data_IF_012538321798
#
_entry.id   IF_012538321798
#
_cell.length_a   1.000
_cell.length_b   1.000
_cell.length_c   1.000
_cell.angle_alpha   90.00
_cell.angle_beta   90.00
_cell.angle_gamma   90.00
#
_symmetry.space_group_name_H-M   'P 1'
#
loop_
_entity.id
_entity.type
_entity.pdbx_description
1 polymer ?
#
# COMPACT_ATOMS: atom_id res chain seq x y z
N UNK A 1 -47.45 17.91 -30.09
CA UNK A 1 -46.81 18.67 -30.10
C UNK A 1 -45.82 18.18 -29.01
N UNK A 2 -45.06 17.18 -29.38
CA UNK A 2 -43.68 17.53 -30.29
C UNK A 2 -42.58 16.49 -29.66
N UNK A 3 -42.71 15.15 -30.53
CA UNK A 3 -41.71 14.89 -31.46
C UNK A 3 -40.00 15.20 -30.62
N UNK A 4 -39.03 14.81 -30.49
CA UNK A 4 -37.75 14.30 -31.40
C UNK A 4 -36.45 13.71 -30.20
N UNK A 5 -36.02 12.72 -31.18
CA UNK A 5 -34.96 12.37 -30.53
C UNK A 5 -33.66 13.16 -30.85
N UNK A 6 -32.87 12.80 -30.34
CA UNK A 6 -30.99 12.91 -30.48
C UNK A 6 -30.56 12.16 -29.83
N UNK A 7 -30.47 10.20 -30.26
CA UNK A 7 -29.23 9.60 -31.34
C UNK A 7 -27.82 9.82 -30.49
N UNK A 8 -27.21 8.56 -30.74
CA UNK A 8 -25.71 8.48 -30.60
C UNK A 8 -25.46 8.46 -29.25
N UNK A 9 -24.23 7.39 -28.86
CA UNK A 9 -23.31 6.47 -29.33
C UNK A 9 -23.14 5.15 -28.79
N UNK A 10 -23.35 4.20 -29.36
CA UNK A 10 -23.13 2.51 -28.92
C UNK A 10 -21.98 2.28 -29.93
N UNK A 11 -20.74 2.08 -29.91
CA UNK A 11 -20.05 0.91 -30.74
C UNK A 11 -18.35 1.06 -30.23
N UNK A 12 -18.32 0.18 -29.27
CA UNK A 12 -17.48 -1.04 -29.40
C UNK A 12 -15.26 -0.88 -29.83
N UNK A 13 -15.32 -1.39 -29.40
CA UNK A 13 -13.62 -2.05 -29.69
C UNK A 13 -12.74 -2.67 -27.93
N UNK A 14 -13.72 -3.66 -27.58
CA UNK A 14 -12.48 -4.66 -28.05
C UNK A 14 -11.01 -4.88 -27.73
N UNK A 15 -10.19 -5.55 -27.16
CA UNK A 15 -9.88 -7.28 -26.97
C UNK A 15 -8.98 -7.40 -25.99
N UNK A 16 -9.38 -8.41 -24.85
CA UNK A 16 -8.40 -9.21 -24.66
C UNK A 16 -7.91 -8.88 -23.01
N UNK A 17 -8.09 -10.09 -22.08
CA UNK A 17 -7.83 -11.58 -22.01
C UNK A 17 -9.20 -11.74 -21.04
N UNK A 18 -9.53 -12.92 -21.28
CA UNK A 18 -10.79 -13.44 -20.05
C UNK A 18 -10.10 -14.05 -18.84
N UNK A 19 -11.02 -13.73 -17.94
CA UNK A 19 -11.64 -14.51 -16.99
C UNK A 19 -13.03 -14.24 -16.13
N UNK A 20 -13.61 -15.03 -16.69
CA UNK A 20 -15.18 -14.68 -15.72
C UNK A 20 -14.93 -15.10 -14.01
N UNK A 21 -14.40 -14.49 -13.12
CA UNK A 21 -14.99 -14.63 -11.78
C UNK A 21 -16.01 -13.66 -11.59
N UNK A 22 -17.43 -14.03 -11.29
CA UNK A 22 -18.26 -13.27 -10.75
C UNK A 22 -18.24 -13.63 -8.92
N UNK A 23 -17.37 -12.42 -8.34
CA UNK A 23 -18.00 -12.03 -7.47
C UNK A 23 -18.42 -10.88 -7.03
N UNK A 24 -19.91 -11.06 -7.08
CA UNK A 24 -20.95 -9.83 -6.52
C UNK A 24 -20.27 -8.91 -5.50
N UNK A 25 -19.18 -8.24 -5.63
CA UNK A 25 -19.07 -7.01 -3.87
C UNK A 25 -19.92 -6.40 -3.91
N UNK A 26 -20.81 -5.67 -3.15
CA UNK A 26 -21.57 -4.17 -3.12
C UNK A 26 -20.43 -3.72 -3.02
N UNK A 27 -20.88 -1.96 -3.94
CA UNK A 27 -20.52 -1.00 -3.43
C UNK A 27 -20.91 0.10 -2.29
N UNK A 28 -20.16 0.79 -1.42
CA UNK A 28 -19.37 1.80 -1.92
C UNK A 28 -18.31 1.62 -1.28
N UNK A 29 -17.16 0.81 -1.96
CA UNK A 29 -16.02 0.91 -1.53
C UNK A 29 -15.20 2.07 -2.67
N UNK A 30 -15.08 3.22 -1.26
CA UNK A 30 -14.38 3.82 -1.40
C UNK A 30 -12.31 3.15 -2.10
N UNK A 31 -12.13 3.62 -2.69
CA UNK A 31 -11.07 3.22 -3.64
C UNK A 31 -9.68 3.24 -2.93
N UNK A 32 -9.80 3.84 -2.11
CA UNK A 32 -8.11 3.66 -0.79
C UNK A 32 -7.67 2.81 -1.61
N UNK A 33 -6.44 3.38 -1.92
CA UNK A 33 -5.02 2.39 -1.92
C UNK A 33 -4.62 1.87 -0.53
N UNK A 34 -3.52 0.43 -0.53
CA UNK A 34 -3.32 0.11 0.74
C UNK A 34 -2.51 1.25 1.75
N UNK A 35 -1.49 1.93 0.58
CA UNK A 35 -1.25 3.03 1.01
C UNK A 35 -1.22 4.17 1.62
N UNK A 36 -2.84 4.71 0.99
CA UNK A 36 -3.36 5.66 1.97
C UNK A 36 -4.19 5.01 3.41
N UNK A 37 -4.55 3.26 2.97
CA UNK A 37 -5.49 3.14 4.44
C UNK A 37 -4.48 3.08 5.21
N UNK A 38 -2.86 2.41 5.35
CA UNK A 38 -1.68 2.43 6.08
C UNK A 38 -1.44 4.36 6.74
N UNK A 39 -1.40 5.17 5.60
CA UNK A 39 -1.28 6.63 5.99
C UNK A 39 -2.60 7.31 6.66
N UNK A 40 -3.70 6.85 6.64
CA UNK A 40 -4.64 6.86 7.70
C UNK A 40 -5.15 6.38 8.93
N UNK A 41 -4.12 5.45 9.28
CA UNK A 41 -4.53 4.26 10.35
C UNK A 41 -5.90 3.54 9.92
N UNK A 42 -6.06 3.09 9.54
CA UNK A 42 -7.11 2.37 9.13
C UNK A 42 -6.85 1.10 8.92
N UNK A 43 -7.32 0.18 9.80
CA UNK A 43 -6.71 -0.89 10.37
C UNK A 43 -7.85 -2.21 9.46
N UNK A 44 -8.98 -1.82 9.60
CA UNK A 44 -9.70 -2.36 8.91
C UNK A 44 -9.37 -2.12 7.64
N UNK A 45 -9.10 -1.35 6.86
CA UNK A 45 -9.19 -1.14 5.21
C UNK A 45 -7.56 -2.39 5.28
N UNK A 46 -6.93 -2.06 5.86
CA UNK A 46 -5.49 -3.27 5.56
C UNK A 46 -6.15 -4.12 5.70
N UNK A 47 -6.69 -4.78 6.56
CA UNK A 47 -6.99 -6.08 6.71
C UNK A 47 -7.70 -6.50 5.81
N UNK A 48 -8.74 -5.65 5.02
CA UNK A 48 -9.58 -6.04 3.73
C UNK A 48 -8.76 -6.10 2.37
N UNK A 49 -7.48 -5.36 2.51
CA UNK A 49 -7.05 -5.47 1.31
C UNK A 49 -5.84 -6.70 1.59
N UNK A 50 -5.18 -6.78 2.50
CA UNK A 50 -4.54 -8.41 2.88
C UNK A 50 -5.48 -9.34 2.81
N UNK A 51 -6.66 -9.13 2.90
CA UNK A 51 -7.63 -10.79 3.07
C UNK A 51 -8.05 -10.90 1.19
N UNK A 52 -7.89 -9.74 0.55
CA UNK A 52 -8.15 -9.88 -0.75
C UNK A 52 -6.40 -10.48 -1.88
N UNK A 53 -5.69 -10.55 -0.83
CA UNK A 53 -4.64 -10.48 -1.73
C UNK A 53 -3.89 -9.53 -2.17
N UNK A 54 -4.03 -8.47 -1.80
CA UNK A 54 -2.90 -7.52 -2.27
C UNK A 54 -1.83 -7.43 -2.07
N UNK A 55 -0.69 -6.90 -3.13
CA UNK A 55 0.54 -6.67 -2.44
C UNK A 55 1.09 -5.82 -1.42
N UNK A 56 1.39 -6.49 -0.39
CA UNK A 56 2.12 -6.34 1.19
C UNK A 56 3.00 -4.88 0.37
N UNK A 57 3.50 -5.00 -0.62
CA UNK A 57 4.85 -4.74 -1.01
C UNK A 57 4.41 -3.79 -1.86
N UNK A 58 3.56 -3.59 -2.33
CA UNK A 58 3.18 -2.60 -3.73
C UNK A 58 4.03 -1.37 -3.39
N UNK A 59 4.05 -0.83 -4.57
CA UNK A 59 5.11 0.63 -4.41
C UNK A 59 4.12 1.66 -4.79
N UNK A 60 3.63 2.78 -4.27
CA UNK A 60 3.45 4.12 -5.18
C UNK A 60 4.38 4.69 -5.90
N UNK A 61 4.15 5.72 -6.57
CA UNK A 61 4.83 6.53 -7.51
C UNK A 61 6.24 7.34 -6.96
N UNK A 62 6.76 7.52 -5.53
CA UNK A 62 7.78 7.58 -5.15
C UNK A 62 8.26 6.13 -4.09
N UNK A 63 7.97 5.16 -4.93
CA UNK A 63 8.79 3.84 -4.56
C UNK A 63 8.31 3.50 -3.20
N UNK A 64 7.89 4.41 -2.68
CA UNK A 64 7.09 3.96 -1.15
C UNK A 64 6.20 3.04 -1.17
N UNK A 65 6.23 1.73 0.21
CA UNK A 65 5.30 0.95 0.45
C UNK A 65 4.01 1.38 1.61
N UNK A 66 3.48 0.16 1.56
CA UNK A 66 2.26 0.97 2.41
C UNK A 66 2.94 0.72 4.01
N UNK A 67 4.42 0.18 4.51
CA UNK A 67 4.89 -0.28 5.58
C UNK A 67 5.57 1.80 5.68
N UNK A 68 5.74 1.86 4.51
CA UNK A 68 6.80 3.87 4.89
C UNK A 68 5.41 4.20 5.25
N UNK A 69 4.69 4.42 4.97
CA UNK A 69 3.34 5.37 4.83
C UNK A 69 2.84 5.38 6.62
N UNK A 70 2.82 3.62 6.71
CA UNK A 70 2.15 3.09 8.60
C UNK A 70 3.43 3.65 9.84
N UNK A 71 4.25 3.84 9.14
CA UNK A 71 5.70 4.57 9.57
C UNK A 71 5.62 6.28 9.52
N UNK A 72 5.81 6.67 8.80
CA UNK A 72 5.70 7.89 8.37
C UNK A 72 4.46 8.31 8.83
N UNK A 73 3.24 8.27 9.26
CA UNK A 73 2.33 8.45 9.81
C UNK A 73 2.01 8.05 11.59
N UNK A 74 3.01 7.07 12.67
CA UNK A 74 3.09 6.63 13.66
C UNK A 74 1.72 6.12 13.91
N UNK A 75 1.49 5.05 12.58
CA UNK A 75 0.53 3.54 13.14
C UNK A 75 0.86 2.56 13.54
N UNK A 76 1.45 2.21 14.64
CA UNK A 76 2.58 1.06 15.19
C UNK A 76 1.41 -0.19 14.67
N UNK A 77 0.44 -0.10 15.35
CA UNK A 77 -0.55 -1.23 15.16
C UNK A 77 -0.87 -1.65 13.30
N UNK A 78 -0.36 -0.70 12.77
CA UNK A 78 -0.68 -1.23 11.24
C UNK A 78 0.87 -1.75 10.55
N UNK A 79 2.03 -0.84 11.27
CA UNK A 79 3.26 -1.84 11.15
C UNK A 79 3.60 -2.89 11.35
N UNK A 80 2.85 -3.46 12.36
CA UNK A 80 2.65 -4.53 13.23
C UNK A 80 2.09 -5.93 12.42
N UNK A 81 0.36 -5.53 11.73
CA UNK A 81 -0.17 -6.06 10.84
C UNK A 81 0.32 -6.24 9.86
N UNK A 82 1.14 -5.13 8.76
CA UNK A 82 1.63 -5.41 7.83
C UNK A 82 3.38 -6.21 7.56
N UNK A 83 3.72 -6.06 8.83
CA UNK A 83 4.78 -6.98 9.02
C UNK A 83 4.94 -8.03 9.04
N UNK A 84 3.71 -8.85 9.82
CA UNK A 84 2.84 -10.33 10.01
C UNK A 84 2.14 -10.97 8.73
N UNK A 85 1.97 -9.70 8.02
CA UNK A 85 1.65 -9.94 6.22
C UNK A 85 2.90 -10.56 5.24
N UNK A 86 3.99 -9.85 6.24
CA UNK A 86 5.22 -10.14 5.03
C UNK A 86 5.66 -9.15 4.69
N UNK A 87 5.50 -7.55 4.58
CA UNK A 87 6.15 -6.70 4.26
C UNK A 87 7.46 -6.55 4.61
N UNK A 88 8.18 -6.48 3.45
CA UNK A 88 9.64 -6.22 3.27
C UNK A 88 10.08 -5.19 4.16
N UNK A 89 10.74 -5.19 5.58
CA UNK A 89 11.26 -4.28 6.62
C UNK A 89 12.46 -3.63 6.08
N UNK A 90 12.68 -3.97 4.94
CA UNK A 90 14.16 -3.17 4.27
C UNK A 90 13.75 -2.73 2.76
N UNK A 91 12.66 -2.56 2.49
CA UNK A 91 11.92 -2.09 1.46
C UNK A 91 12.88 -0.80 1.23
N UNK A 92 13.02 -0.12 0.06
CA UNK A 92 13.81 1.16 -0.22
C UNK A 92 12.75 2.10 -1.28
N UNK A 93 12.38 3.18 -0.52
CA UNK A 93 11.38 3.92 -1.76
C UNK A 93 12.63 4.40 -3.07
N UNK A 94 12.21 5.52 -3.66
CA UNK A 94 12.90 6.06 -4.65
C UNK A 94 13.92 7.06 -4.20
N UNK A 95 14.27 7.18 -3.25
CA UNK A 95 15.42 8.02 -2.65
C UNK A 95 15.93 7.05 -1.82
N UNK A 96 16.08 5.68 -1.93
CA UNK A 96 16.73 4.87 -1.01
C UNK A 96 16.31 4.85 0.56
N UNK A 97 15.39 5.70 1.17
CA UNK A 97 15.30 5.86 2.64
C UNK A 97 14.66 3.72 2.86
N UNK A 98 14.77 3.73 4.04
CA UNK A 98 13.98 2.51 4.48
C UNK A 98 12.90 3.17 5.50
N UNK A 99 11.43 2.42 5.49
CA UNK A 99 11.21 2.40 6.78
C UNK A 99 11.63 2.42 7.80
N UNK A 100 12.89 1.56 8.41
CA UNK A 100 13.91 2.49 9.58
C UNK A 100 14.15 3.81 9.35
N UNK A 101 14.61 4.32 8.08
CA UNK A 101 15.23 5.64 8.19
C UNK A 101 14.07 6.61 8.17
N UNK A 102 12.75 6.04 7.60
CA UNK A 102 11.30 7.27 8.23
C UNK A 102 11.63 7.31 9.40
N UNK A 103 11.30 5.99 10.54
CA UNK A 103 10.98 5.98 11.72
C UNK A 103 11.96 6.96 12.66
N UNK A 104 13.58 6.86 12.12
CA UNK A 104 14.70 7.62 13.08
C UNK A 104 14.63 8.94 12.25
N UNK A 105 14.06 9.69 11.45
CA UNK A 105 13.87 11.21 10.96
C UNK A 105 12.82 11.23 11.88
N UNK A 106 11.74 11.20 11.81
CA UNK A 106 10.72 11.65 12.58
C UNK A 106 10.39 11.52 14.15
N UNK A 107 11.59 10.75 14.74
CA UNK A 107 11.58 10.31 16.18
C UNK A 107 10.86 9.59 16.67
N UNK A 108 10.30 8.56 15.93
CA UNK A 108 9.34 7.41 15.92
C UNK A 108 10.11 6.39 16.63
N UNK A 109 10.35 6.50 18.56
CA UNK A 109 11.28 5.36 18.67
C UNK A 109 10.41 3.85 18.94
N UNK A 110 9.47 4.16 19.46
CA UNK A 110 8.61 2.36 19.42
C UNK A 110 8.53 1.59 17.85
N UNK A 111 8.32 2.51 17.21
CA UNK A 111 8.17 2.08 15.43
C UNK A 111 9.58 1.62 14.90
N UNK A 112 10.99 2.51 15.59
CA UNK A 112 11.93 1.81 15.04
C UNK A 112 12.44 0.90 15.65
N UNK A 113 12.21 0.82 16.89
CA UNK A 113 12.66 -0.63 18.33
C UNK A 113 11.76 -1.69 17.47
N UNK A 114 10.54 -1.73 16.80
CA UNK A 114 9.81 -2.52 16.25
C UNK A 114 10.40 -3.52 15.19
N UNK A 115 10.82 -2.24 13.95
CA UNK A 115 11.64 -2.62 12.40
C UNK A 115 12.61 -3.51 13.08
N UNK A 116 13.67 -2.35 14.08
CA UNK A 116 14.85 -3.45 14.13
C UNK A 116 14.33 -4.82 14.80
N UNK A 117 13.93 -4.68 15.51
CA UNK A 117 13.34 -6.13 15.83
C UNK A 117 13.08 -7.32 14.78
N UNK A 118 12.54 -6.87 14.33
CA UNK A 118 12.60 -7.44 12.40
C UNK A 118 13.14 -7.75 11.58
N UNK A 119 14.30 -6.96 11.92
CA UNK A 119 15.54 -7.46 11.22
C UNK A 119 15.43 -5.99 10.08
N UNK A 120 14.64 -4.86 10.44
CA UNK A 120 14.81 -3.31 9.36
C UNK A 120 16.27 -2.93 9.80
N UNK A 121 17.09 -2.26 8.81
CA UNK A 121 18.24 -1.61 8.64
C UNK A 121 17.73 -0.52 7.69
N UNK A 122 18.60 0.67 8.40
CA UNK A 122 18.97 1.87 7.78
C UNK A 122 19.65 1.53 6.29
N UNK A 123 19.17 2.45 5.20
CA UNK A 123 19.89 2.41 4.03
C UNK A 123 21.53 2.24 3.86
N UNK A 124 22.13 3.14 5.15
CA UNK A 124 23.24 3.14 5.24
C UNK A 124 24.06 1.83 5.71
N UNK A 125 23.03 1.01 6.55
CA UNK A 125 24.10 -0.24 6.86
C UNK A 125 23.84 -1.40 5.80
N UNK A 126 22.09 -0.74 5.16
CA UNK A 126 22.31 -1.98 3.60
C UNK A 126 22.90 -1.17 2.45
N UNK A 127 23.75 -0.46 2.65
CA UNK A 127 24.98 0.14 2.05
C UNK A 127 26.26 -0.69 2.29
N UNK A 128 26.31 -0.09 3.11
CA UNK A 128 27.38 -1.03 3.94
C UNK A 128 27.74 -2.59 3.87
N UNK A 129 26.69 -3.06 3.67
CA UNK A 129 26.54 -4.74 3.31
C UNK A 129 26.43 -5.04 1.89
N UNK A 130 27.07 -3.95 1.02
CA UNK A 130 26.65 -4.47 -0.34
C UNK A 130 25.56 -4.20 -1.28
N UNK A 131 24.26 -4.08 -0.32
CA UNK A 131 23.19 -4.06 -0.88
C UNK A 131 22.20 -2.84 -1.19
#
# INVERSE_FOLDING_TARGET
MKHLLITTIAAVLLVGCGTIHQSIVPAPYTYISIHQAAMYGSTITVNQHLSVGTDVNAKDEEGGTPLHFATGWDHKEIVELLIDAGADVNAKDDIGDTPLDVAIQLKQTEIAELLGKHGGKTRKELEAEGK
#
